data_IF_909278672109
#
_entry.id   IF_909278672109
#
_cell.length_a   1.000
_cell.length_b   1.000
_cell.length_c   1.000
_cell.angle_alpha   90.00
_cell.angle_beta   90.00
_cell.angle_gamma   90.00
#
_symmetry.space_group_name_H-M   'P 1'
#
loop_
_entity.id
_entity.type
_entity.pdbx_description
1 polymer ?
#
# COMPACT_ATOMS: atom_id res chain seq x y z
N UNK A 1 -30.76 0.36 8.79
CA UNK A 1 -29.79 -0.93 8.92
C UNK A 1 -28.14 -0.24 8.69
N UNK A 2 -28.10 -0.58 10.03
CA UNK A 2 -26.79 -0.69 10.64
C UNK A 2 -25.90 -1.03 9.75
N UNK A 3 -24.41 -0.40 9.37
CA UNK A 3 -23.14 -0.90 8.07
C UNK A 3 -22.90 -2.10 8.49
N UNK A 4 -22.81 -2.36 9.68
CA UNK A 4 -21.96 -4.01 10.59
C UNK A 4 -22.93 -4.86 10.11
N UNK A 5 -24.42 -4.58 10.31
CA UNK A 5 -25.45 -5.79 9.56
C UNK A 5 -24.98 -6.18 8.04
N UNK A 6 -24.60 -4.72 7.41
CA UNK A 6 -24.63 -5.39 6.32
C UNK A 6 -23.70 -5.98 5.57
N UNK A 7 -22.60 -5.77 5.91
CA UNK A 7 -21.15 -6.32 5.36
C UNK A 7 -20.51 -7.17 6.32
N UNK A 8 -21.25 -7.77 7.65
CA UNK A 8 -20.39 -8.51 7.90
C UNK A 8 -20.91 -10.47 7.44
N UNK A 9 -21.58 -10.24 6.93
CA UNK A 9 -22.28 -11.54 6.26
C UNK A 9 -20.93 -12.35 5.37
N UNK A 10 -21.15 -10.84 4.17
CA UNK A 10 -20.01 -10.72 3.27
C UNK A 10 -19.01 -11.10 3.70
N UNK A 11 -18.25 -10.11 4.43
CA UNK A 11 -17.10 -10.41 5.35
C UNK A 11 -16.78 -12.07 5.81
N UNK A 12 -17.34 -12.35 6.17
CA UNK A 12 -17.76 -13.91 7.13
C UNK A 12 -17.47 -15.28 5.58
N UNK A 13 -18.17 -14.76 4.56
CA UNK A 13 -18.38 -15.48 3.75
C UNK A 13 -16.95 -15.55 2.70
N UNK A 14 -16.59 -14.50 2.84
CA UNK A 14 -15.02 -14.25 2.10
C UNK A 14 -14.06 -14.81 2.84
N UNK A 15 -13.92 -14.69 3.99
CA UNK A 15 -13.12 -15.32 4.96
C UNK A 15 -12.76 -16.65 4.76
N UNK A 16 -14.35 -17.25 4.48
CA UNK A 16 -14.40 -18.53 4.96
C UNK A 16 -14.00 -19.15 3.34
N UNK A 17 -14.29 -18.55 2.35
CA UNK A 17 -13.45 -19.34 1.04
C UNK A 17 -12.15 -18.72 0.87
N UNK A 18 -11.98 -17.92 1.83
CA UNK A 18 -10.36 -17.70 1.94
C UNK A 18 -9.43 -19.10 2.77
N UNK A 19 -10.14 -19.62 3.88
CA UNK A 19 -10.10 -20.28 4.45
C UNK A 19 -10.12 -21.45 3.86
N UNK A 20 -10.63 -21.91 3.27
CA UNK A 20 -10.98 -23.09 2.61
C UNK A 20 -9.72 -23.28 1.25
N UNK A 21 -10.42 -22.17 0.57
CA UNK A 21 -8.73 -22.20 -0.31
C UNK A 21 -7.71 -22.40 0.19
N UNK A 22 -6.71 -22.19 1.28
CA UNK A 22 -5.49 -22.50 1.75
C UNK A 22 -5.58 -23.46 2.07
N UNK A 23 -6.56 -24.51 2.24
CA UNK A 23 -6.78 -25.87 2.79
C UNK A 23 -6.72 -26.90 1.96
N UNK A 24 -7.52 -26.02 0.28
CA UNK A 24 -8.08 -27.15 -0.31
C UNK A 24 -7.34 -27.20 -1.95
N UNK A 25 -6.33 -26.04 -1.87
CA UNK A 25 -6.51 -25.34 -2.99
C UNK A 25 -4.49 -26.47 -3.73
N UNK A 26 -4.90 -27.18 -4.81
CA UNK A 26 -3.76 -27.87 -5.28
C UNK A 26 -2.54 -27.15 -5.71
N UNK A 27 -2.49 -25.77 -5.37
CA UNK A 27 -1.55 -24.84 -5.22
C UNK A 27 -1.30 -24.11 -4.28
N UNK A 28 -0.56 -25.11 -3.15
CA UNK A 28 -0.66 -24.69 -1.52
C UNK A 28 0.47 -23.51 -1.87
N UNK A 29 1.31 -23.55 -2.33
CA UNK A 29 2.49 -22.09 -2.42
C UNK A 29 1.58 -20.63 -2.79
N UNK A 30 1.39 -20.95 -3.82
CA UNK A 30 0.56 -20.01 -4.06
C UNK A 30 -0.84 -19.11 -2.98
N UNK A 31 -1.11 -19.80 -2.33
CA UNK A 31 -1.98 -19.85 -1.35
C UNK A 31 -0.94 -18.84 -0.20
N UNK A 32 -0.12 -19.56 0.28
CA UNK A 32 0.79 -19.33 1.23
C UNK A 32 1.59 -17.78 0.64
N UNK A 33 1.93 -17.77 -0.68
CA UNK A 33 2.18 -16.12 -0.80
C UNK A 33 1.45 -15.06 -0.75
N UNK A 34 0.11 -15.70 -1.16
CA UNK A 34 -0.97 -14.65 -1.06
C UNK A 34 -1.20 -14.30 0.61
N UNK A 35 -1.53 -15.13 1.44
CA UNK A 35 -0.91 -15.19 2.65
C UNK A 35 -0.14 -14.31 3.42
N UNK A 36 0.95 -14.12 2.93
CA UNK A 36 1.83 -13.27 3.33
C UNK A 36 2.26 -12.17 2.45
N UNK A 37 1.69 -11.78 1.88
CA UNK A 37 1.67 -10.10 1.13
C UNK A 37 0.51 -9.73 1.23
N UNK A 38 -0.88 -10.49 1.88
CA UNK A 38 -1.91 -9.92 2.55
C UNK A 38 -1.90 -9.57 4.02
N UNK A 39 -0.34 -10.61 5.03
CA UNK A 39 -0.52 -9.76 5.88
C UNK A 39 0.75 -8.71 6.00
N UNK A 40 1.66 -8.71 4.86
CA UNK A 40 2.44 -7.71 4.74
C UNK A 40 2.07 -6.44 4.31
N UNK A 41 0.64 -6.07 3.57
CA UNK A 41 -0.34 -4.93 3.17
C UNK A 41 -1.56 -5.21 4.09
N UNK A 42 -1.00 -5.21 5.30
CA UNK A 42 -2.26 -5.51 6.01
C UNK A 42 -3.49 -4.50 6.67
N UNK A 43 -4.53 -4.69 6.34
CA UNK A 43 -5.64 -3.80 6.92
C UNK A 43 -6.31 -4.42 7.74
N UNK A 44 -6.76 -3.32 8.82
CA UNK A 44 -7.90 -4.20 10.10
C UNK A 44 -9.48 -4.38 9.42
N UNK A 45 -10.12 -5.22 9.47
CA UNK A 45 -11.90 -5.33 9.94
C UNK A 45 -12.29 -4.17 10.69
N UNK A 46 -11.42 -3.93 12.00
CA UNK A 46 -12.00 -3.69 12.45
C UNK A 46 -12.02 -1.98 12.97
N UNK A 47 -11.99 -1.70 11.74
CA UNK A 47 -12.55 -0.14 10.43
C UNK A 47 -13.65 -0.67 10.15
N UNK A 48 -14.59 -0.23 10.68
CA UNK A 48 -16.05 -0.57 9.86
C UNK A 48 -16.04 -0.28 8.16
N UNK A 49 -15.63 1.09 7.84
CA UNK A 49 -15.74 1.19 6.69
C UNK A 49 -14.76 -0.08 5.70
N UNK A 50 -14.13 -0.58 6.72
CA UNK A 50 -12.89 -1.52 5.25
C UNK A 50 -13.30 -2.62 5.12
N UNK A 51 -14.74 -3.23 6.45
CA UNK A 51 -15.19 -4.77 6.67
C UNK A 51 -15.87 -5.32 5.38
N UNK A 52 -16.13 -3.89 4.49
CA UNK A 52 -16.95 -4.73 3.28
C UNK A 52 -16.29 -4.95 1.91
N UNK A 53 -14.74 -4.28 2.54
CA UNK A 53 -13.94 -4.24 1.29
C UNK A 53 -12.42 -5.51 1.36
N UNK A 54 -12.40 -5.82 2.70
CA UNK A 54 -10.91 -6.82 3.24
C UNK A 54 -10.93 -7.63 2.06
N UNK A 55 -12.01 -8.71 1.68
CA UNK A 55 -12.16 -9.78 0.52
C UNK A 55 -11.54 -9.28 -0.67
N UNK A 56 -12.31 -7.76 -0.97
CA UNK A 56 -12.01 -7.60 -2.17
C UNK A 56 -10.53 -7.40 -2.74
N UNK A 57 -9.98 -6.28 -1.32
CA UNK A 57 -8.53 -6.39 -1.23
C UNK A 57 -7.63 -7.06 -1.53
N UNK A 58 -7.48 -8.68 -0.85
CA UNK A 58 -7.11 -9.42 -1.08
C UNK A 58 -7.14 -10.16 -2.86
N UNK A 59 -9.03 -10.19 -3.14
CA UNK A 59 -8.92 -10.76 -4.14
C UNK A 59 -8.48 -10.03 -5.65
N UNK A 60 -8.60 -8.51 -5.16
CA UNK A 60 -8.46 -7.20 -6.65
C UNK A 60 -7.29 -6.91 -6.82
N UNK A 61 -6.21 -6.81 -5.31
CA UNK A 61 -5.06 -5.70 -5.71
C UNK A 61 -3.80 -6.81 -5.31
N UNK A 62 -4.06 -8.09 -4.55
CA UNK A 62 -2.86 -8.69 -3.97
C UNK A 62 -2.95 -10.23 -5.06
N UNK A 63 -3.85 -10.91 -5.18
CA UNK A 63 -3.64 -12.38 -5.65
C UNK A 63 -3.71 -12.66 -6.76
N UNK A 64 -3.76 -11.21 -7.65
CA UNK A 64 -3.37 -11.23 -8.98
C UNK A 64 -2.28 -11.17 -9.56
N UNK A 65 -1.62 -10.55 -8.49
CA UNK A 65 -0.23 -9.80 -8.71
C UNK A 65 0.88 -10.16 -7.82
N UNK A 66 0.35 -11.78 -7.20
CA UNK A 66 1.37 -12.16 -6.29
C UNK A 66 2.72 -12.57 -7.50
N UNK A 67 2.40 -13.30 -8.24
CA UNK A 67 3.66 -14.03 -9.34
C UNK A 67 3.85 -12.74 -10.25
N UNK A 68 3.48 -11.24 -10.08
CA UNK A 68 4.01 -10.40 -11.09
C UNK A 68 5.19 -9.33 -10.53
N UNK A 69 5.24 -8.30 -10.82
CA UNK A 69 6.37 -7.37 -10.54
C UNK A 69 5.67 -6.77 -9.00
N UNK A 70 6.69 -6.61 -7.85
CA UNK A 70 6.47 -5.81 -6.48
C UNK A 70 5.80 -4.22 -6.90
N UNK A 71 6.98 -3.65 -8.07
CA UNK A 71 6.19 -2.50 -8.34
C UNK A 71 4.57 -2.59 -8.53
N UNK A 72 3.91 -3.50 -9.02
CA UNK A 72 2.89 -3.70 -9.81
C UNK A 72 1.80 -3.79 -8.50
N UNK A 73 2.53 -4.92 -7.76
CA UNK A 73 1.91 -5.28 -6.71
C UNK A 73 1.70 -3.88 -5.47
N UNK A 74 2.69 -3.37 -5.00
CA UNK A 74 2.65 -1.50 -4.22
C UNK A 74 1.71 -0.59 -5.05
N UNK A 75 1.54 -0.53 -6.35
CA UNK A 75 0.52 0.43 -6.70
C UNK A 75 -0.30 -0.37 -6.96
N UNK A 76 -1.17 -1.06 -6.71
CA UNK A 76 -2.53 -2.33 -6.83
C UNK A 76 -2.40 -1.39 -5.36
N UNK A 77 -2.11 -1.86 -4.14
CA UNK A 77 -2.58 -1.84 -2.93
C UNK A 77 -2.50 -0.88 -2.77
N UNK A 78 -1.92 0.28 -2.68
CA UNK A 78 -1.60 1.93 -2.18
C UNK A 78 -2.56 2.83 -2.83
N UNK A 79 -3.28 2.31 -3.90
CA UNK A 79 -4.63 2.45 -4.73
C UNK A 79 -5.73 2.18 -4.57
N UNK A 80 -5.78 1.12 -3.94
CA UNK A 80 -6.97 0.23 -3.69
C UNK A 80 -8.06 0.90 -2.17
N UNK A 81 -9.31 1.25 -2.75
CA UNK A 81 -9.80 1.60 -1.69
C UNK A 81 -9.75 1.38 -0.12
N UNK A 82 -10.15 0.40 -0.03
CA UNK A 82 -9.95 -0.88 1.19
C UNK A 82 -8.47 -0.02 1.90
N UNK A 83 -7.69 0.44 1.51
CA UNK A 83 -6.30 0.91 2.33
C UNK A 83 -6.54 2.34 2.29
N UNK A 84 -6.86 3.38 1.28
CA UNK A 84 -7.05 4.51 1.37
C UNK A 84 -7.72 5.17 2.21
N UNK A 85 -9.09 4.10 2.59
CA UNK A 85 -10.61 3.91 3.86
C UNK A 85 -9.69 3.57 5.05
N UNK A 86 -8.65 2.56 5.12
CA UNK A 86 -7.84 1.85 6.58
C UNK A 86 -7.16 3.08 6.94
N UNK A 87 -6.16 3.74 6.45
CA UNK A 87 -5.69 5.20 6.76
C UNK A 87 -6.00 6.28 6.61
N UNK A 88 -7.13 6.45 6.30
CA UNK A 88 -7.81 7.69 5.92
C UNK A 88 -7.14 8.65 4.86
N UNK A 89 -6.67 8.25 4.37
CA UNK A 89 -5.98 9.10 2.72
C UNK A 89 -6.69 9.65 2.32
N UNK A 90 -7.74 8.99 1.66
CA UNK A 90 -9.34 9.77 1.37
C UNK A 90 -9.92 10.92 2.16
N UNK A 91 -9.54 11.31 3.36
CA UNK A 91 -9.66 13.08 3.79
C UNK A 91 -8.30 13.42 3.79
N UNK A 92 -7.53 13.05 3.09
CA UNK A 92 -5.98 13.96 3.30
C UNK A 92 -6.13 14.90 2.35
N UNK A 93 -6.04 16.66 2.79
CA UNK A 93 -5.93 17.94 1.99
C UNK A 93 -4.82 18.79 2.38
N UNK A 94 -4.33 18.87 1.02
CA UNK A 94 -2.91 19.89 0.84
C UNK A 94 -3.25 21.16 0.97
N UNK A 95 -2.57 22.06 2.19
CA UNK A 95 -3.03 23.23 2.95
C UNK A 95 -2.96 24.30 1.38
N UNK A 96 -1.98 23.83 0.40
CA UNK A 96 -2.22 24.80 -0.48
C UNK A 96 -2.76 24.62 -1.98
N UNK A 97 -3.62 23.06 -1.93
CA UNK A 97 -4.58 22.64 -2.21
C UNK A 97 -5.79 23.94 -2.93
N UNK A 98 -6.69 23.75 -3.90
CA UNK A 98 -7.55 24.58 -4.14
C UNK A 98 -8.30 24.13 -2.72
N UNK A 99 -9.10 23.09 -2.24
CA UNK A 99 -9.82 23.16 -0.97
C UNK A 99 -9.47 23.73 0.03
N UNK A 100 -7.85 23.20 0.52
CA UNK A 100 -7.27 23.94 1.58
C UNK A 100 -7.31 25.41 1.79
N UNK A 101 -6.99 26.22 0.60
CA UNK A 101 -7.20 27.54 0.22
C UNK A 101 -8.32 27.91 0.67
N UNK A 102 -9.52 26.98 -0.07
CA UNK A 102 -10.71 27.88 0.03
C UNK A 102 -11.58 27.60 1.67
N UNK A 103 -10.64 26.48 2.37
CA UNK A 103 -11.52 26.72 3.67
C UNK A 103 -10.43 27.53 4.51
N UNK A 104 -9.35 28.05 4.48
CA UNK A 104 -8.55 29.02 5.04
C UNK A 104 -9.03 30.62 5.01
N UNK A 105 -9.10 30.72 3.09
CA UNK A 105 -9.86 32.00 3.12
C UNK A 105 -11.60 32.41 4.26
N UNK A 106 -12.34 30.92 4.42
CA UNK A 106 -13.91 31.14 4.97
C UNK A 106 -13.58 31.17 6.72
N UNK A 107 -12.48 31.53 7.31
CA UNK A 107 -12.02 31.15 8.54
C UNK A 107 -13.10 29.90 9.55
N UNK A 108 -13.33 29.21 8.99
CA UNK A 108 -14.21 28.08 9.51
C UNK A 108 -13.08 27.22 9.77
N UNK A 109 -13.71 26.69 11.42
CA UNK A 109 -13.50 26.10 12.53
C UNK A 109 -13.55 24.38 11.76
N UNK A 110 -12.79 24.16 10.07
CA UNK A 110 -13.09 23.16 10.16
C UNK A 110 -11.66 22.68 9.96
N UNK A 111 -11.51 21.66 10.51
CA UNK A 111 -9.71 20.87 10.84
C UNK A 111 -9.60 20.17 9.47
N UNK A 112 -9.10 20.58 8.25
CA UNK A 112 -8.47 20.29 7.47
C UNK A 112 -7.16 20.12 6.80
N UNK A 113 -6.59 19.14 6.96
CA UNK A 113 -4.86 18.86 6.65
C UNK A 113 -4.43 17.40 6.23
N UNK A 114 -3.13 17.56 5.88
CA UNK A 114 -2.27 16.08 5.92
C UNK A 114 -2.70 15.51 6.69
N UNK A 115 -2.90 14.21 6.18
CA UNK A 115 -2.72 12.95 6.87
C UNK A 115 -1.42 11.91 6.17
N UNK A 116 -0.76 11.90 7.21
CA UNK A 116 0.14 11.28 6.99
C UNK A 116 0.63 9.81 7.19
N UNK A 117 -0.81 8.79 7.67
CA UNK A 117 -0.37 7.42 8.00
C UNK A 117 -0.16 7.03 6.47
N UNK A 118 -1.14 7.20 5.70
CA UNK A 118 -0.62 6.41 4.33
C UNK A 118 0.91 5.96 3.98
N UNK A 119 1.51 7.36 4.03
CA UNK A 119 3.14 6.88 3.82
C UNK A 119 3.90 6.88 4.47
N UNK A 120 3.43 6.99 6.17
CA UNK A 120 4.54 6.49 7.04
C UNK A 120 4.62 5.16 6.76
N UNK A 121 3.38 4.80 6.77
CA UNK A 121 3.14 3.12 6.40
C UNK A 121 3.49 2.22 4.99
N UNK A 122 3.48 3.02 4.00
CA UNK A 122 4.34 2.65 2.80
C UNK A 122 6.05 2.84 2.99
N UNK A 123 6.47 3.88 3.78
CA UNK A 123 7.81 4.11 4.44
C UNK A 123 8.09 3.06 5.19
N UNK A 124 7.77 2.99 5.62
CA UNK A 124 7.88 2.00 7.49
C UNK A 124 7.50 0.40 7.09
N UNK A 125 6.68 -0.08 6.70
CA UNK A 125 6.22 -1.52 6.85
C UNK A 125 5.83 -2.00 5.69
N UNK A 126 5.71 -1.28 4.10
CA UNK A 126 5.23 -1.83 3.23
C UNK A 126 6.18 -1.87 2.29
N UNK A 127 7.63 -1.02 1.96
CA UNK A 127 9.11 -0.63 1.53
C UNK A 127 10.11 -0.22 2.11
N UNK A 128 10.45 0.29 2.52
CA UNK A 128 11.91 0.57 3.28
C UNK A 128 12.09 -0.31 4.29
N UNK A 129 11.15 -0.43 5.69
CA UNK A 129 11.50 -1.02 6.75
C UNK A 129 11.92 0.30 7.82
N UNK A 130 11.55 -0.08 9.12
CA UNK A 130 11.56 1.09 10.17
C UNK A 130 13.24 1.96 9.99
N UNK A 131 14.02 1.28 9.87
CA UNK A 131 15.74 1.58 9.99
C UNK A 131 15.52 2.11 8.68
N UNK A 132 15.09 2.18 7.64
CA UNK A 132 15.08 2.47 5.93
C UNK A 132 15.68 3.50 5.76
N UNK A 133 16.49 4.49 6.77
CA UNK A 133 16.87 5.63 6.16
C UNK A 133 15.61 6.73 5.90
N UNK A 134 14.50 6.53 5.99
CA UNK A 134 13.82 8.18 5.93
C UNK A 134 13.81 8.76 7.07
N UNK A 135 13.13 10.08 7.47
CA UNK A 135 13.43 11.03 8.11
C UNK A 135 11.98 11.11 8.08
N UNK A 136 11.43 12.28 9.18
CA UNK A 136 10.22 12.62 9.36
C UNK A 136 9.65 13.77 8.05
N UNK A 137 10.53 14.56 7.67
CA UNK A 137 10.47 15.21 6.99
C UNK A 137 10.25 14.78 5.48
N UNK A 138 10.54 12.88 4.67
CA UNK A 138 10.15 12.66 3.58
C UNK A 138 8.93 12.11 4.12
N UNK A 139 8.34 11.47 5.84
CA UNK A 139 6.91 11.13 5.44
C UNK A 139 6.16 12.27 5.12
N UNK A 140 6.06 13.58 5.85
CA UNK A 140 5.10 14.45 5.40
C UNK A 140 5.37 15.05 3.85
N UNK A 141 6.73 15.09 3.38
CA UNK A 141 6.99 15.15 2.45
C UNK A 141 6.22 14.26 1.45
N UNK A 142 6.03 12.95 1.12
CA UNK A 142 5.34 11.60 0.82
C UNK A 142 4.15 12.04 0.89
N UNK A 143 3.17 12.71 2.43
CA UNK A 143 1.77 12.41 2.52
C UNK A 143 1.30 13.72 1.68
N UNK A 144 2.57 14.81 1.22
CA UNK A 144 1.72 15.80 0.49
C UNK A 144 1.79 15.64 -1.02
N UNK A 145 2.85 14.75 -1.76
CA UNK A 145 2.48 13.83 -2.66
C UNK A 145 1.07 13.18 -2.76
N UNK A 146 0.85 11.84 -1.92
CA UNK A 146 -0.44 11.56 -1.93
C UNK A 146 -1.58 11.91 -1.31
N UNK A 147 -1.49 13.27 -1.44
CA UNK A 147 -2.94 14.22 -1.12
C UNK A 147 -3.84 14.16 -2.48
N UNK A 148 -4.75 13.97 -1.97
CA UNK A 148 -5.68 13.95 -3.66
C UNK A 148 -6.10 12.48 -3.62
N UNK A 149 -5.38 11.45 -3.68
CA UNK A 149 -5.81 9.92 -3.54
C UNK A 149 -6.43 9.51 -2.80
N UNK A 150 -7.58 9.41 -3.50
CA UNK A 150 -8.92 9.09 -2.69
C UNK A 150 -10.11 8.42 -3.27
N UNK A 151 -11.47 7.99 -3.13
CA UNK A 151 -12.52 7.48 -3.90
C UNK A 151 -13.43 8.23 -4.26
N UNK A 152 -13.91 7.31 -5.65
CA UNK A 152 -14.64 7.79 -6.41
C UNK A 152 -16.14 8.20 -5.73
N UNK A 153 -16.95 8.34 -6.48
CA UNK A 153 -18.47 8.76 -5.58
C UNK A 153 -18.76 10.25 -5.20
N UNK A 154 -20.12 10.55 -5.12
CA UNK A 154 -20.20 11.59 -4.61
C UNK A 154 -20.58 11.69 -2.50
N UNK A 155 -19.55 12.47 -2.54
CA UNK A 155 -19.38 12.77 -0.89
C UNK A 155 -19.30 14.21 -1.47
N UNK A 156 -20.52 14.92 -0.64
CA UNK A 156 -21.27 16.22 -0.27
C UNK A 156 -20.63 17.03 -1.67
N UNK A 157 -19.74 18.19 -1.33
CA UNK A 157 -19.26 18.94 -2.86
C UNK A 157 -18.59 18.44 -3.52
N UNK A 158 -17.58 17.07 -3.17
CA UNK A 158 -16.41 16.61 -3.79
C UNK A 158 -17.22 15.51 -5.04
N UNK A 159 -17.23 15.80 -5.91
CA UNK A 159 -18.01 14.75 -7.41
C UNK A 159 -16.95 14.07 -7.55
N UNK A 160 -17.46 13.21 -8.15
CA UNK A 160 -16.58 12.58 -9.35
C UNK A 160 -16.05 11.06 -9.35
N UNK A 161 -15.68 10.15 -10.46
CA UNK A 161 -15.04 8.63 -10.35
C UNK A 161 -15.99 7.88 -10.02
N UNK A 162 -16.08 6.84 -10.51
CA UNK A 162 -16.86 5.79 -10.08
C UNK A 162 -16.94 5.36 -8.97
N UNK A 163 -18.17 5.29 -8.21
CA UNK A 163 -18.14 4.98 -6.98
C UNK A 163 -17.15 3.47 -6.31
N UNK A 164 -16.95 4.01 -4.95
CA UNK A 164 -15.97 2.86 -4.69
C UNK A 164 -14.66 2.68 -5.10
N UNK A 165 -14.46 2.59 -6.40
CA UNK A 165 -12.81 2.82 -7.10
C UNK A 165 -11.84 4.00 -6.82
N UNK A 166 -10.72 4.00 -7.03
CA UNK A 166 -9.56 4.90 -6.69
C UNK A 166 -9.52 5.92 -7.44
N UNK A 167 -9.75 7.02 -6.83
CA UNK A 167 -10.14 8.39 -8.03
C UNK A 167 -9.02 9.28 -7.10
N UNK A 168 -8.33 9.93 -8.51
CA UNK A 168 -7.42 11.06 -7.90
C UNK A 168 -8.28 12.76 -7.88
N UNK A 169 -8.09 13.06 -6.95
CA UNK A 169 -9.04 14.69 -6.50
C UNK A 169 -8.33 15.53 -6.46
N UNK A 170 -7.62 16.24 -8.00
CA UNK A 170 -6.74 17.43 -8.18
C UNK A 170 -7.07 18.58 -7.36
N UNK A 171 -8.51 18.97 -6.57
CA UNK A 171 -8.81 19.72 -6.05
C UNK A 171 -7.86 19.35 -4.15
N UNK A 172 -7.88 18.34 -4.01
CA UNK A 172 -7.36 18.31 -2.70
C UNK A 172 -5.69 17.92 -2.61
N UNK A 173 -5.14 17.51 -3.62
CA UNK A 173 -3.81 17.17 -3.98
C UNK A 173 -3.42 18.99 -3.81
N UNK A 174 -1.60 18.71 -2.56
CA UNK A 174 -1.18 19.58 -2.38
C UNK A 174 0.00 19.79 -4.10
N UNK A 175 0.28 21.36 -4.69
CA UNK A 175 0.41 21.46 -6.28
C UNK A 175 2.23 21.56 -5.71
N UNK A 176 2.61 21.66 -7.02
CA UNK A 176 4.67 21.19 -7.03
C UNK A 176 5.13 20.70 -6.91
N UNK A 177 6.60 20.62 -6.83
CA UNK A 177 7.54 19.86 -6.91
C UNK A 177 7.41 19.42 -5.26
N UNK A 178 8.01 18.06 -4.64
CA UNK A 178 8.26 17.72 -3.66
C UNK A 178 9.65 16.84 -3.81
N UNK A 179 10.86 16.99 -2.67
CA UNK A 179 11.47 16.09 -2.17
C UNK A 179 10.98 14.90 -1.27
N UNK A 180 11.54 13.39 -1.55
CA UNK A 180 11.50 12.29 -0.81
C UNK A 180 12.55 11.42 -1.21
N UNK A 181 13.40 11.15 -0.21
CA UNK A 181 14.63 10.60 0.39
C UNK A 181 16.05 11.28 -0.60
N UNK A 182 15.39 12.40 -0.98
CA UNK A 182 16.93 12.98 -1.43
C UNK A 182 16.60 13.53 -2.67
N UNK A 183 15.59 13.18 -3.62
CA UNK A 183 14.91 12.41 -5.04
C UNK A 183 13.67 13.88 -4.78
N UNK A 184 14.32 14.79 -6.40
CA UNK A 184 13.07 15.70 -6.36
C UNK A 184 12.29 15.09 -7.49
N UNK A 185 11.01 15.12 -7.25
CA UNK A 185 9.63 14.92 -8.15
C UNK A 185 9.09 15.95 -7.82
N UNK A 186 8.79 16.47 -9.57
CA UNK A 186 8.03 17.61 -10.25
C UNK A 186 6.97 17.14 -11.33
N UNK A 187 6.43 15.69 -11.20
CA UNK A 187 5.54 15.01 -12.30
C UNK A 187 4.25 15.58 -11.71
N UNK A 188 3.16 15.55 -12.53
CA UNK A 188 2.16 16.68 -12.10
C UNK A 188 1.27 15.28 -11.88
N UNK A 189 0.01 15.56 -10.74
CA UNK A 189 -1.21 14.91 -10.28
C UNK A 189 -0.85 13.73 -9.58
N UNK A 190 -1.59 12.53 -10.29
CA UNK A 190 -1.35 11.45 -9.95
C UNK A 190 0.15 10.84 -10.39
N UNK A 191 0.79 10.85 -11.25
CA UNK A 191 1.98 10.86 -11.16
C UNK A 191 3.00 10.77 -10.50
N UNK A 192 2.81 11.56 -9.97
CA UNK A 192 4.06 12.41 -8.70
C UNK A 192 4.02 11.10 -7.71
N UNK A 193 2.99 10.52 -6.97
CA UNK A 193 2.87 9.47 -6.12
C UNK A 193 2.58 8.15 -7.19
N UNK A 194 2.60 8.15 -8.15
CA UNK A 194 3.41 6.78 -8.71
C UNK A 194 5.06 6.94 -9.30
N UNK A 195 5.11 7.86 -9.26
CA UNK A 195 6.88 7.78 -9.39
C UNK A 195 7.89 7.84 -8.20
N UNK A 196 7.09 8.14 -6.72
CA UNK A 196 7.56 7.82 -5.40
C UNK A 196 7.64 6.33 -5.74
N UNK A 197 6.27 5.35 -5.81
CA UNK A 197 6.16 4.59 -5.53
C UNK A 197 7.06 3.32 -6.30
N UNK A 198 7.22 3.89 -7.19
CA UNK A 198 8.06 2.77 -8.57
C UNK A 198 9.76 2.78 -8.08
N UNK A 199 10.02 4.46 -7.41
CA UNK A 199 11.53 4.29 -6.72
C UNK A 199 11.70 3.06 -5.71
N UNK A 200 10.54 3.99 -4.41
CA UNK A 200 10.79 2.70 -3.21
C UNK A 200 10.40 1.44 -3.74
N UNK A 201 10.00 1.06 -4.58
CA UNK A 201 9.71 -0.21 -5.15
C UNK A 201 10.94 -0.90 -5.33
N UNK A 202 11.77 -0.39 -5.79
CA UNK A 202 13.08 -0.70 -6.47
C UNK A 202 14.39 -0.26 -5.72
N UNK A 203 13.78 0.32 -4.61
CA UNK A 203 15.06 0.73 -3.26
C UNK A 203 15.47 -0.47 -2.44
N UNK A 204 17.17 -0.41 -2.31
CA UNK A 204 17.95 -1.18 -1.58
C UNK A 204 17.24 -1.73 -0.68
N UNK A 205 16.84 -0.46 0.79
CA UNK A 205 16.34 -0.86 1.46
C UNK A 205 14.78 -1.99 1.42
N UNK A 206 14.76 -1.29 0.60
CA UNK A 206 13.37 -2.39 0.03
C UNK A 206 13.31 -3.72 -0.03
N UNK A 207 14.65 -3.85 -0.84
CA UNK A 207 14.80 -5.28 -1.79
C UNK A 207 15.56 -5.64 0.00
N UNK A 208 16.12 -5.62 1.01
CA UNK A 208 16.86 -6.06 2.27
C UNK A 208 15.13 -6.34 2.87
N UNK A 209 14.26 -5.70 3.46
CA UNK A 209 13.05 -5.80 4.22
C UNK A 209 12.33 -7.00 3.76
N UNK A 210 12.06 -7.17 2.55
CA UNK A 210 11.38 -7.68 1.20
C UNK A 210 11.53 -9.06 1.81
N UNK A 211 13.40 -9.13 1.27
CA UNK A 211 14.02 -10.63 1.52
C UNK A 211 14.04 -11.02 2.79
N UNK A 212 14.25 -10.08 4.01
CA UNK A 212 14.26 -10.34 5.30
C UNK A 212 12.46 -11.14 5.33
N UNK A 213 11.71 -10.32 5.15
CA UNK A 213 10.74 -10.54 5.72
C UNK A 213 10.05 -12.08 5.04
N UNK A 214 10.57 -12.23 3.97
CA UNK A 214 10.08 -13.65 2.77
C UNK A 214 10.96 -15.06 3.93
N UNK A 215 12.39 -14.87 4.06
CA UNK A 215 12.77 -15.43 4.68
C UNK A 215 12.51 -16.32 6.28
N UNK A 216 12.34 -15.01 6.66
CA UNK A 216 11.46 -14.93 8.20
C UNK A 216 10.13 -16.26 7.79
N UNK A 217 9.39 -15.39 6.90
CA UNK A 217 8.15 -16.56 6.69
C UNK A 217 7.95 -18.19 6.31
N UNK A 218 9.02 -18.39 5.78
CA UNK A 218 9.18 -19.22 4.63
C UNK A 218 10.34 -20.09 5.24
N UNK A 219 11.66 -19.53 5.28
CA UNK A 219 12.96 -20.18 6.11
C UNK A 219 12.80 -20.67 7.62
N UNK A 220 12.94 -19.68 8.12
CA UNK A 220 13.39 -19.86 9.86
C UNK A 220 12.97 -18.48 10.23
N UNK A 221 12.82 -18.59 11.73
CA UNK A 221 12.31 -16.96 12.54
C UNK A 221 13.75 -16.57 12.52
N UNK A 222 14.69 -16.88 12.61
CA UNK A 222 16.09 -15.75 12.32
C UNK A 222 17.09 -16.56 11.57
N UNK A 223 16.39 -16.52 10.14
CA UNK A 223 17.14 -15.60 8.91
C UNK A 223 18.53 -15.76 8.58
N UNK A 224 20.01 -16.36 8.51
CA UNK A 224 21.42 -15.18 8.57
C UNK A 224 21.96 -14.48 7.39
N UNK A 225 22.47 -13.45 7.70
CA UNK A 225 22.81 -12.27 7.22
C UNK A 225 23.08 -12.81 5.48
N UNK A 226 23.63 -13.54 5.27
CA UNK A 226 24.33 -14.05 3.82
C UNK A 226 23.06 -14.92 3.13
N UNK A 227 21.74 -15.47 3.60
CA UNK A 227 20.71 -15.56 3.20
C UNK A 227 19.97 -14.47 2.47
N UNK A 228 19.90 -13.67 3.50
CA UNK A 228 19.34 -12.12 3.56
C UNK A 228 19.65 -11.18 2.11
N UNK A 229 20.93 -11.38 2.26
CA UNK A 229 21.51 -10.72 1.38
C UNK A 229 21.80 -11.30 -0.25
N UNK A 230 21.74 -12.43 0.02
CA UNK A 230 21.85 -12.88 -1.52
C UNK A 230 19.55 -13.03 -2.10
N UNK A 231 19.09 -13.14 -1.42
CA UNK A 231 17.74 -12.54 -1.80
C UNK A 231 17.51 -10.98 -1.74
N UNK A 232 17.78 -10.16 -0.87
CA UNK A 232 17.56 -8.81 -1.49
C UNK A 232 18.77 -8.97 -2.83
N UNK A 233 19.76 -8.72 -3.17
CA UNK A 233 20.46 -9.23 -4.61
C UNK A 233 19.59 -9.40 -5.74
N UNK A 234 19.30 -10.87 -5.75
CA UNK A 234 17.75 -11.46 -6.35
C UNK A 234 16.92 -10.17 -6.51
N UNK A 235 16.21 -9.89 -5.65
CA UNK A 235 15.39 -8.65 -6.02
C UNK A 235 15.79 -7.46 -6.50
N UNK A 236 17.07 -6.80 -6.28
CA UNK A 236 17.59 -5.62 -6.81
C UNK A 236 17.51 -6.00 -8.55
N UNK A 237 18.25 -7.16 -8.75
CA UNK A 237 18.74 -7.42 -9.87
C UNK A 237 17.46 -7.65 -10.69
N UNK A 238 17.29 -7.94 -10.46
CA UNK A 238 15.46 -8.31 -11.27
C UNK A 238 14.44 -7.25 -10.88
N UNK A 239 14.67 -6.22 -10.27
CA UNK A 239 14.04 -5.09 -10.20
C UNK A 239 12.95 -5.12 -9.80
N UNK A 240 12.47 -6.00 -8.54
CA UNK A 240 11.58 -6.61 -7.66
C UNK A 240 10.84 -7.68 -8.51
N UNK A 241 11.54 -8.17 -9.58
CA UNK A 241 10.71 -9.77 -9.80
C UNK A 241 10.22 -10.57 -8.78
N UNK A 242 8.97 -10.82 -8.67
CA UNK A 242 8.75 -11.85 -7.53
C UNK A 242 8.81 -13.39 -7.86
N UNK A 243 8.85 -13.98 -9.24
CA UNK A 243 8.66 -15.18 -9.27
C UNK A 243 10.22 -15.27 -9.00
N UNK A 244 11.13 -14.40 -9.73
CA UNK A 244 12.51 -15.11 -9.62
C UNK A 244 13.04 -14.79 -8.10
N UNK A 245 12.23 -14.17 -7.32
CA UNK A 245 12.69 -14.21 -6.00
C UNK A 245 12.53 -15.54 -5.28
N UNK A 246 11.52 -15.72 -5.87
CA UNK A 246 10.84 -17.32 -4.97
C UNK A 246 11.33 -18.25 -5.47
N UNK A 247 11.78 -18.48 -6.80
CA UNK A 247 12.91 -19.64 -7.40
C UNK A 247 13.96 -19.45 -6.43
N UNK A 248 14.52 -18.10 -6.05
CA UNK A 248 15.84 -18.36 -5.06
C UNK A 248 15.30 -18.51 -3.96
N UNK A 249 14.18 -17.76 -3.63
CA UNK A 249 13.72 -18.74 -2.08
C UNK A 249 13.63 -20.08 -1.85
N UNK A 250 13.08 -20.36 -2.97
CA UNK A 250 13.15 -21.98 -2.96
C UNK A 250 14.13 -22.87 -3.43
N UNK A 251 15.12 -22.20 -3.54
CA UNK A 251 16.44 -22.96 -3.82
C UNK A 251 17.25 -22.61 -2.98
N UNK A 252 17.23 -21.65 -1.42
CA UNK A 252 17.74 -21.62 -0.64
C UNK A 252 17.75 -23.25 0.37
N UNK A 253 19.16 -23.63 0.14
CA UNK A 253 19.40 -24.71 1.03
C UNK A 253 20.03 -24.38 2.25
N UNK A 254 19.14 -24.47 3.20
CA UNK A 254 19.26 -24.08 4.48
C UNK A 254 20.32 -25.88 4.96
N UNK A 255 21.49 -25.67 5.52
CA UNK A 255 22.67 -26.93 6.26
C UNK A 255 21.71 -27.99 6.82
#
# INVERSE_FOLDING_TARGET
MKLGQLYRPVYVSEATARLRGAVTSERPFLERLTHFWTNHFAISVDKLAVLGLAGGFEREAIRPLVLGSFTELLLAVERHPAMLLYLDNHLSVGPNSILGQRVARRQRDVRIGINENLAREILELHTLGVDGGYTQADVTAFAHVISGWSIGGDNGRLRGGDPGQFYFRAELHEPGAKTVLSRRYDEPGIEQGEAVLRDLAVHPATAHHIATKLARHFITDEPDAATIERLARVFRDGRGDLPMLYRALIDSREP
#
